data_IF_415413823938
#
_entry.id   IF_415413823938
#
_cell.length_a   1.000
_cell.length_b   1.000
_cell.length_c   1.000
_cell.angle_alpha   90.00
_cell.angle_beta   90.00
_cell.angle_gamma   90.00
#
_symmetry.space_group_name_H-M   'P 1'
#
loop_
_entity.id
_entity.type
_entity.pdbx_description
1 polymer ?
2 non-polymer ?
3 non-polymer ?
4 water ?
#
# COMPACT_ATOMS: atom_id res chain seq x y z
N UNK A 1 -11.10 10.95 -10.58
CA UNK A 1 -10.59 11.01 -9.18
C UNK A 1 -11.61 10.36 -8.25
N UNK A 2 -11.14 9.50 -7.34
CA UNK A 2 -11.91 9.11 -6.16
C UNK A 2 -11.15 9.57 -4.92
N UNK A 3 -9.93 9.06 -4.74
CA UNK A 3 -9.11 9.47 -3.62
C UNK A 3 -8.62 10.89 -3.83
N UNK A 4 -8.87 11.73 -2.82
CA UNK A 4 -8.43 13.11 -2.83
C UNK A 4 -7.44 13.43 -1.72
N UNK A 5 -7.45 12.63 -0.65
CA UNK A 5 -6.60 12.82 0.54
C UNK A 5 -5.16 12.51 0.24
N UNK A 6 -4.29 13.45 0.57
CA UNK A 6 -2.86 13.32 0.30
C UNK A 6 -2.09 13.88 1.47
N UNK A 7 -0.87 13.37 1.60
CA UNK A 7 0.05 13.78 2.66
C UNK A 7 0.57 15.16 2.26
N UNK A 8 0.34 16.17 3.10
CA UNK A 8 0.97 17.48 2.94
C UNK A 8 2.45 17.43 3.31
N UNK A 9 3.31 17.95 2.46
CA UNK A 9 4.74 18.04 2.76
C UNK A 9 5.52 16.72 2.77
N UNK A 10 5.08 15.76 1.98
CA UNK A 10 5.70 14.45 1.94
C UNK A 10 7.15 14.53 1.51
N UNK A 11 8.02 13.94 2.33
CA UNK A 11 9.40 13.72 1.96
C UNK A 11 9.59 12.24 1.71
N UNK A 12 9.66 11.89 0.43
CA UNK A 12 9.64 10.50 0.01
C UNK A 12 10.86 9.72 0.45
N UNK A 13 12.00 10.39 0.62
CA UNK A 13 13.23 9.69 1.07
C UNK A 13 13.05 9.12 2.48
N UNK A 14 12.22 9.78 3.28
CA UNK A 14 11.98 9.33 4.63
C UNK A 14 11.02 8.12 4.77
N UNK A 15 10.40 7.65 3.69
CA UNK A 15 9.59 6.42 3.78
C UNK A 15 10.44 5.17 3.47
N UNK A 16 11.76 5.34 3.30
CA UNK A 16 12.58 4.23 2.88
C UNK A 16 12.58 3.20 3.99
N UNK A 17 12.85 1.97 3.61
CA UNK A 17 13.05 0.94 4.61
C UNK A 17 11.91 -0.04 4.69
N UNK A 18 11.89 -0.80 5.76
CA UNK A 18 10.93 -1.90 5.87
C UNK A 18 9.56 -1.45 6.38
N UNK A 19 8.54 -2.17 5.95
CA UNK A 19 7.16 -1.93 6.30
C UNK A 19 6.42 -3.27 6.30
N UNK A 20 5.26 -3.27 6.94
CA UNK A 20 4.35 -4.43 6.97
C UNK A 20 2.96 -3.98 6.53
N UNK A 21 2.27 -4.80 5.76
CA UNK A 21 0.88 -4.46 5.39
C UNK A 21 -0.06 -4.95 6.48
N UNK A 22 -0.37 -4.08 7.43
CA UNK A 22 -1.21 -4.42 8.54
C UNK A 22 -2.68 -4.64 8.14
N UNK A 23 -3.17 -3.82 7.20
CA UNK A 23 -4.54 -3.97 6.75
C UNK A 23 -4.70 -3.43 5.35
N UNK A 24 -5.75 -3.90 4.66
CA UNK A 24 -6.00 -3.54 3.28
C UNK A 24 -7.48 -3.42 3.08
N UNK A 25 -7.90 -2.59 2.13
CA UNK A 25 -9.33 -2.46 1.78
C UNK A 25 -9.44 -2.13 0.31
N UNK A 26 -10.55 -2.49 -0.30
CA UNK A 26 -10.68 -2.30 -1.73
C UNK A 26 -12.13 -2.11 -2.13
N UNK A 27 -12.29 -1.55 -3.32
CA UNK A 27 -13.57 -1.09 -3.84
C UNK A 27 -14.43 -2.29 -4.23
N UNK A 28 -13.77 -3.38 -4.60
CA UNK A 28 -14.42 -4.56 -5.09
C UNK A 28 -13.81 -5.78 -4.43
N UNK A 29 -14.68 -6.70 -4.03
CA UNK A 29 -14.29 -7.85 -3.24
C UNK A 29 -13.26 -8.69 -3.97
N UNK A 30 -13.41 -8.83 -5.29
CA UNK A 30 -12.52 -9.68 -6.06
C UNK A 30 -11.08 -9.18 -6.09
N UNK A 31 -10.86 -7.92 -5.72
CA UNK A 31 -9.49 -7.35 -5.71
C UNK A 31 -8.63 -7.89 -4.57
N UNK A 32 -9.28 -8.40 -3.52
CA UNK A 32 -8.60 -8.85 -2.29
C UNK A 32 -9.01 -10.22 -1.76
N UNK A 33 -10.05 -10.83 -2.31
CA UNK A 33 -10.71 -11.96 -1.63
C UNK A 33 -9.84 -13.21 -1.45
N UNK A 34 -9.39 -13.83 -2.52
CA UNK A 34 -8.51 -15.01 -2.40
C UNK A 34 -7.09 -14.60 -2.14
N UNK A 35 -6.28 -15.57 -1.70
CA UNK A 35 -4.85 -15.31 -1.50
C UNK A 35 -4.16 -14.91 -2.79
N UNK A 36 -4.68 -15.37 -3.93
CA UNK A 36 -4.15 -15.01 -5.24
C UNK A 36 -4.85 -13.81 -5.90
N UNK A 37 -5.74 -13.13 -5.18
CA UNK A 37 -6.43 -11.96 -5.75
C UNK A 37 -5.41 -10.90 -6.19
N UNK A 38 -5.74 -10.13 -7.24
CA UNK A 38 -4.76 -9.22 -7.82
C UNK A 38 -4.13 -8.18 -6.89
N UNK A 39 -4.88 -7.62 -5.94
CA UNK A 39 -4.33 -6.56 -5.08
C UNK A 39 -3.92 -7.04 -3.69
N UNK A 40 -3.94 -8.35 -3.49
CA UNK A 40 -3.47 -8.92 -2.27
C UNK A 40 -1.95 -8.95 -2.39
N UNK A 41 -1.33 -7.84 -1.99
CA UNK A 41 0.11 -7.63 -2.08
C UNK A 41 0.61 -7.17 -0.73
N UNK A 42 1.72 -7.76 -0.31
CA UNK A 42 2.24 -7.57 1.02
C UNK A 42 3.52 -6.82 0.89
N UNK A 43 3.54 -5.59 1.38
CA UNK A 43 4.67 -4.70 1.17
C UNK A 43 5.77 -5.01 2.17
N UNK A 44 7.01 -5.07 1.69
CA UNK A 44 8.15 -5.47 2.52
C UNK A 44 9.13 -4.34 2.70
N UNK A 45 9.34 -3.54 1.66
CA UNK A 45 10.33 -2.50 1.70
C UNK A 45 10.06 -1.43 0.64
N UNK A 46 10.28 -0.19 1.01
CA UNK A 46 10.18 0.88 0.06
C UNK A 46 11.59 1.42 -0.21
N UNK A 47 11.92 1.60 -1.48
CA UNK A 47 13.24 2.13 -1.84
C UNK A 47 13.12 3.32 -2.78
N UNK A 48 12.93 4.52 -2.22
CA UNK A 48 12.98 5.69 -3.11
C UNK A 48 14.36 5.83 -3.77
N UNK A 49 14.40 6.48 -4.92
CA UNK A 49 15.64 6.60 -5.68
C UNK A 49 16.16 8.01 -5.49
N UNK A 50 17.41 8.26 -5.95
CA UNK A 50 17.91 9.62 -5.77
C UNK A 50 17.04 10.68 -6.48
N UNK A 51 16.53 10.38 -7.67
CA UNK A 51 15.62 11.30 -8.37
C UNK A 51 14.18 11.37 -7.81
N UNK A 52 13.89 10.61 -6.74
CA UNK A 52 12.60 10.69 -6.04
C UNK A 52 11.52 9.84 -6.66
N UNK A 53 11.93 8.85 -7.44
CA UNK A 53 11.07 7.77 -7.84
C UNK A 53 11.03 6.75 -6.69
N UNK A 54 10.28 5.67 -6.84
CA UNK A 54 10.05 4.79 -5.70
C UNK A 54 10.03 3.36 -6.16
N UNK A 55 10.99 2.58 -5.68
CA UNK A 55 10.96 1.12 -5.86
C UNK A 55 10.18 0.52 -4.74
N UNK A 56 9.31 -0.42 -5.06
CA UNK A 56 8.51 -1.08 -4.06
C UNK A 56 8.79 -2.58 -4.09
N UNK A 57 9.29 -3.11 -2.98
CA UNK A 57 9.42 -4.55 -2.79
C UNK A 57 8.23 -5.14 -2.01
N UNK A 58 7.69 -6.23 -2.53
CA UNK A 58 6.57 -6.88 -1.92
C UNK A 58 6.52 -8.36 -2.26
N UNK A 59 5.64 -9.07 -1.56
CA UNK A 59 5.32 -10.46 -1.84
C UNK A 59 3.89 -10.56 -2.38
N UNK A 60 3.69 -11.52 -3.27
CA UNK A 60 2.36 -11.82 -3.78
C UNK A 60 2.22 -13.33 -3.99
N UNK A 61 1.06 -13.88 -3.62
CA UNK A 61 0.77 -15.29 -3.86
C UNK A 61 0.37 -15.46 -5.32
N UNK A 62 1.15 -16.24 -6.05
CA UNK A 62 0.85 -16.56 -7.45
C UNK A 62 1.16 -18.02 -7.73
N UNK A 63 0.28 -18.68 -8.47
CA UNK A 63 0.47 -20.09 -8.84
C UNK A 63 0.90 -20.97 -7.67
N UNK A 64 0.10 -20.97 -6.60
CA UNK A 64 0.36 -21.80 -5.43
C UNK A 64 1.62 -21.50 -4.61
N UNK A 65 2.29 -20.37 -4.87
CA UNK A 65 3.53 -20.03 -4.16
C UNK A 65 3.67 -18.54 -3.89
N UNK A 66 4.51 -18.22 -2.93
CA UNK A 66 4.72 -16.86 -2.51
C UNK A 66 5.90 -16.28 -3.29
N UNK A 67 5.62 -15.37 -4.22
CA UNK A 67 6.66 -14.77 -5.06
C UNK A 67 7.10 -13.39 -4.56
N UNK A 68 8.39 -13.10 -4.69
CA UNK A 68 8.93 -11.76 -4.49
C UNK A 68 8.75 -10.90 -5.74
N UNK A 69 8.25 -9.68 -5.56
CA UNK A 69 8.05 -8.75 -6.67
C UNK A 69 8.75 -7.43 -6.39
N UNK A 70 9.17 -6.78 -7.46
CA UNK A 70 9.81 -5.47 -7.38
C UNK A 70 9.17 -4.59 -8.43
N UNK A 71 8.65 -3.46 -7.98
CA UNK A 71 7.88 -2.52 -8.80
C UNK A 71 8.53 -1.14 -8.70
N UNK A 72 8.40 -0.34 -9.75
CA UNK A 72 8.85 1.04 -9.69
C UNK A 72 7.67 1.96 -9.92
N UNK A 73 7.54 2.95 -9.06
CA UNK A 73 6.50 3.94 -9.21
C UNK A 73 7.17 5.27 -9.56
N UNK A 74 6.80 5.83 -10.70
CA UNK A 74 7.42 7.07 -11.16
C UNK A 74 6.78 8.30 -10.49
N UNK A 75 7.62 9.23 -10.07
CA UNK A 75 7.16 10.49 -9.47
C UNK A 75 6.28 11.34 -10.41
N UNK A 76 5.45 12.20 -9.83
CA UNK A 76 4.70 13.20 -10.64
C UNK A 76 5.05 14.59 -10.10
N UNK A 77 4.37 15.61 -10.63
CA UNK A 77 4.53 16.96 -10.10
C UNK A 77 3.98 17.10 -8.69
N UNK A 78 3.12 16.16 -8.28
CA UNK A 78 2.59 16.16 -6.93
C UNK A 78 3.45 15.16 -6.15
N UNK A 79 4.12 15.64 -5.08
CA UNK A 79 5.00 14.77 -4.32
C UNK A 79 4.32 13.51 -3.74
N UNK A 80 3.02 13.55 -3.44
CA UNK A 80 2.33 12.38 -2.83
C UNK A 80 1.74 11.40 -3.83
N UNK A 81 1.86 11.68 -5.12
CA UNK A 81 1.22 10.89 -6.15
C UNK A 81 2.27 10.34 -7.10
N UNK A 82 2.21 9.05 -7.34
CA UNK A 82 3.16 8.35 -8.21
C UNK A 82 2.37 7.57 -9.22
N UNK A 83 3.05 7.06 -10.25
CA UNK A 83 2.38 6.38 -11.34
C UNK A 83 3.14 5.10 -11.67
N UNK A 84 2.39 4.00 -11.77
CA UNK A 84 2.94 2.72 -12.21
C UNK A 84 2.53 2.49 -13.66
N UNK A 85 3.46 2.00 -14.48
CA UNK A 85 3.18 1.76 -15.90
C UNK A 85 2.53 0.40 -16.13
N UNK A 86 1.49 0.37 -16.95
CA UNK A 86 0.78 -0.86 -17.29
C UNK A 86 -0.09 -0.64 -18.52
N UNK A 87 -0.81 -1.69 -18.93
CA UNK A 87 -1.86 -1.59 -19.95
C UNK A 87 -2.82 -0.42 -19.65
N UNK A 88 -2.97 -0.10 -18.37
CA UNK A 88 -3.73 1.06 -17.90
C UNK A 88 -2.87 2.00 -17.03
N UNK A 89 -3.24 3.27 -16.95
CA UNK A 89 -2.49 4.26 -16.14
C UNK A 89 -2.84 4.17 -14.64
N UNK A 90 -1.96 3.56 -13.85
CA UNK A 90 -2.21 3.30 -12.43
C UNK A 90 -1.54 4.29 -11.48
N UNK A 91 -2.33 4.81 -10.56
CA UNK A 91 -1.98 5.95 -9.74
C UNK A 91 -1.77 5.51 -8.29
N UNK A 92 -0.65 5.88 -7.71
CA UNK A 92 -0.42 5.57 -6.31
C UNK A 92 -0.31 6.83 -5.50
N UNK A 93 -1.10 6.93 -4.44
CA UNK A 93 -1.14 8.14 -3.61
C UNK A 93 -0.78 7.84 -2.19
N UNK A 94 0.09 8.66 -1.61
CA UNK A 94 0.32 8.62 -0.18
C UNK A 94 -0.66 9.52 0.55
N UNK A 95 -1.46 8.93 1.41
CA UNK A 95 -2.54 9.62 2.09
C UNK A 95 -2.06 10.29 3.35
N UNK A 96 -1.12 9.64 4.03
CA UNK A 96 -0.68 10.10 5.35
C UNK A 96 0.43 9.17 5.81
N UNK A 97 1.41 9.73 6.53
CA UNK A 97 2.50 8.96 7.13
C UNK A 97 3.18 9.80 8.18
N UNK A 98 3.68 9.14 9.22
CA UNK A 98 4.51 9.80 10.22
C UNK A 98 5.94 9.30 10.14
N UNK A 99 6.22 8.50 9.11
CA UNK A 99 7.55 8.02 8.77
C UNK A 99 8.08 6.95 9.70
N UNK A 100 7.85 7.14 10.99
CA UNK A 100 8.46 6.29 12.00
C UNK A 100 7.60 5.11 12.36
N UNK A 101 6.29 5.18 12.08
CA UNK A 101 5.34 4.15 12.54
C UNK A 101 4.36 3.65 11.48
N UNK A 102 3.68 4.55 10.78
CA UNK A 102 2.58 4.13 9.88
C UNK A 102 2.63 4.89 8.58
N UNK A 103 2.06 4.31 7.53
CA UNK A 103 1.92 4.98 6.26
C UNK A 103 0.65 4.44 5.59
N UNK A 104 -0.22 5.36 5.18
CA UNK A 104 -1.43 5.00 4.42
C UNK A 104 -1.29 5.33 2.96
N UNK A 105 -1.65 4.38 2.10
CA UNK A 105 -1.60 4.66 0.70
C UNK A 105 -2.75 4.00 0.00
N UNK A 106 -3.01 4.49 -1.19
CA UNK A 106 -4.05 3.93 -2.05
C UNK A 106 -3.49 3.80 -3.43
N UNK A 107 -3.95 2.78 -4.15
CA UNK A 107 -3.70 2.66 -5.58
C UNK A 107 -5.03 2.68 -6.30
N UNK A 108 -5.09 3.40 -7.42
CA UNK A 108 -6.36 3.57 -8.11
C UNK A 108 -6.25 3.54 -9.63
N UNK A 109 -7.32 3.05 -10.27
CA UNK A 109 -7.53 3.05 -11.73
C UNK A 109 -6.81 1.96 -12.51
N UNK A 115 -12.48 4.51 -10.86
CA UNK A 115 -13.55 3.54 -10.70
C UNK A 115 -13.18 2.40 -9.74
N UNK A 116 -11.93 1.95 -9.73
CA UNK A 116 -11.52 0.91 -8.77
C UNK A 116 -10.23 1.25 -8.01
N UNK A 117 -10.07 0.65 -6.83
CA UNK A 117 -9.26 1.22 -5.78
C UNK A 117 -8.91 0.21 -4.68
N UNK A 118 -7.68 0.27 -4.20
CA UNK A 118 -7.24 -0.49 -3.03
C UNK A 118 -6.32 0.38 -2.19
N UNK A 119 -6.47 0.29 -0.88
CA UNK A 119 -5.68 1.06 0.06
C UNK A 119 -5.11 0.15 1.14
N UNK A 120 -3.95 0.51 1.69
CA UNK A 120 -3.41 -0.25 2.81
C UNK A 120 -2.95 0.67 3.91
N UNK A 121 -2.88 0.09 5.11
CA UNK A 121 -2.21 0.69 6.27
C UNK A 121 -0.90 -0.08 6.48
N UNK A 122 0.21 0.61 6.23
CA UNK A 122 1.54 0.06 6.43
C UNK A 122 2.00 0.47 7.79
N UNK A 123 2.69 -0.44 8.48
CA UNK A 123 3.32 -0.13 9.78
C UNK A 123 4.78 -0.61 9.80
N UNK A 124 5.61 -0.02 10.65
CA UNK A 124 7.04 -0.37 10.64
C UNK A 124 7.33 -1.69 11.32
N UNK A 125 6.50 -2.06 12.28
CA UNK A 125 6.75 -3.29 13.03
C UNK A 125 5.51 -4.15 13.10
N UNK A 126 5.71 -5.46 13.35
CA UNK A 126 4.61 -6.42 13.29
C UNK A 126 3.80 -6.38 14.59
N UNK A 127 3.09 -5.28 14.78
CA UNK A 127 2.27 -5.05 15.94
C UNK A 127 0.98 -4.49 15.42
N UNK A 128 -0.09 -4.68 16.16
CA UNK A 128 -1.38 -4.14 15.80
C UNK A 128 -1.47 -2.72 16.32
N UNK A 129 -1.27 -1.76 15.43
CA UNK A 129 -1.25 -0.39 15.86
C UNK A 129 -2.69 0.12 15.75
N UNK A 130 -3.39 0.17 16.87
CA UNK A 130 -4.80 0.55 16.84
C UNK A 130 -5.01 1.97 16.37
N UNK A 131 -4.08 2.86 16.67
CA UNK A 131 -4.21 4.25 16.23
C UNK A 131 -3.98 4.38 14.72
N UNK A 132 -3.06 3.60 14.19
CA UNK A 132 -2.82 3.60 12.76
C UNK A 132 -4.07 3.08 12.04
N UNK A 133 -4.66 1.99 12.55
CA UNK A 133 -5.91 1.46 12.01
C UNK A 133 -7.10 2.41 12.18
N UNK A 134 -7.16 3.12 13.29
CA UNK A 134 -8.15 4.18 13.42
C UNK A 134 -8.00 5.24 12.31
N UNK A 135 -6.76 5.63 12.01
CA UNK A 135 -6.51 6.62 10.96
C UNK A 135 -6.81 6.07 9.57
N UNK A 136 -6.51 4.80 9.37
CA UNK A 136 -6.86 4.12 8.11
C UNK A 136 -8.38 4.11 7.93
N UNK A 137 -9.10 3.74 8.98
CA UNK A 137 -10.55 3.60 8.87
C UNK A 137 -11.23 4.96 8.67
N UNK A 138 -10.69 6.01 9.28
CA UNK A 138 -11.17 7.38 9.02
C UNK A 138 -11.00 7.75 7.55
N UNK A 139 -9.82 7.48 6.99
CA UNK A 139 -9.55 7.79 5.59
C UNK A 139 -10.45 7.00 4.66
N UNK A 140 -10.82 5.78 5.05
CA UNK A 140 -11.63 4.92 4.22
C UNK A 140 -13.12 5.31 4.26
N UNK A 141 -13.52 6.01 5.30
CA UNK A 141 -14.88 6.54 5.39
C UNK A 141 -15.24 7.29 4.10
N UNK A 142 -14.29 8.04 3.55
CA UNK A 142 -14.49 8.81 2.31
C UNK A 142 -14.56 7.98 1.01
N UNK A 143 -14.40 6.66 1.10
CA UNK A 143 -14.16 5.87 -0.10
C UNK A 143 -15.17 4.74 -0.18
N UNK A 144 -15.53 4.32 -1.40
CA UNK A 144 -16.51 3.23 -1.63
C UNK A 144 -15.96 1.79 -1.48
N UNK A 145 -15.48 1.44 -0.29
CA UNK A 145 -14.87 0.12 -0.10
C UNK A 145 -15.92 -0.94 0.19
N UNK A 146 -15.71 -2.15 -0.32
CA UNK A 146 -16.57 -3.28 -0.04
C UNK A 146 -15.83 -4.50 0.51
N UNK A 147 -14.50 -4.43 0.68
CA UNK A 147 -13.81 -5.50 1.38
C UNK A 147 -12.70 -4.92 2.22
N UNK A 148 -12.57 -5.40 3.46
CA UNK A 148 -11.50 -4.95 4.36
C UNK A 148 -10.85 -6.12 5.06
N UNK A 149 -9.52 -6.19 5.00
CA UNK A 149 -8.76 -7.22 5.68
C UNK A 149 -7.81 -6.62 6.71
N UNK A 150 -7.65 -7.30 7.84
CA UNK A 150 -6.62 -6.97 8.83
C UNK A 150 -5.87 -8.25 9.24
N UNK A 151 -4.56 -8.10 9.45
CA UNK A 151 -3.68 -9.23 9.70
C UNK A 151 -3.05 -9.15 11.09
N UNK A 152 -2.73 -10.30 11.66
CA UNK A 152 -2.23 -10.36 13.04
C UNK A 152 -0.72 -10.41 13.01
N UNK A 153 -0.08 -10.24 14.17
CA UNK A 153 1.38 -10.21 14.15
C UNK A 153 2.04 -11.49 13.62
N UNK A 154 1.46 -12.65 13.91
CA UNK A 154 2.04 -13.91 13.43
C UNK A 154 2.05 -13.98 11.90
N UNK A 155 0.96 -13.53 11.29
CA UNK A 155 0.86 -13.49 9.83
C UNK A 155 1.86 -12.50 9.22
N UNK A 156 2.02 -11.33 9.84
CA UNK A 156 2.91 -10.30 9.29
C UNK A 156 4.35 -10.81 9.24
N UNK A 157 4.69 -11.68 10.20
CA UNK A 157 6.02 -12.23 10.31
C UNK A 157 6.24 -13.49 9.49
N UNK A 158 5.21 -13.91 8.75
CA UNK A 158 5.28 -15.12 7.92
C UNK A 158 5.47 -14.77 6.47
N UNK A 159 5.19 -15.71 5.59
CA UNK A 159 5.41 -15.50 4.16
C UNK A 159 4.08 -15.35 3.44
N UNK A 160 3.95 -14.27 2.67
CA UNK A 160 2.64 -13.90 2.11
C UNK A 160 1.54 -13.91 3.17
N UNK A 161 1.91 -13.51 4.38
CA UNK A 161 0.95 -13.40 5.50
C UNK A 161 0.22 -14.69 5.88
N UNK A 162 0.82 -15.84 5.62
CA UNK A 162 0.26 -17.09 6.12
C UNK A 162 0.79 -17.31 7.53
X LIG B 1 4.04 4.52 -0.55
X LIG B 1 3.55 3.11 -0.78
X LIG B 1 3.81 2.73 -2.21
X LIG B 1 3.38 1.29 -2.43
X LIG B 1 2.36 1.24 -3.40
X LIG B 1 2.11 0.09 -4.06
X LIG B 1 1.81 0.14 -5.41
X LIG B 1 1.57 -1.02 -6.11
X LIG B 1 1.60 -2.23 -5.46
X LIG B 1 1.90 -2.28 -4.10
X LIG B 1 2.16 -1.10 -3.41
X LIG B 1 1.35 -3.39 -6.14
X LIG B 1 0.33 -3.39 -7.16
X LIG B 1 0.16 -4.81 -7.72
X LIG B 1 1.54 -5.37 -8.15
X LIG B 1 1.38 -6.37 -9.22
X LIG B 1 1.08 -7.67 -8.62
X LIG B 1 0.97 -8.73 -9.74
X LIG B 1 2.18 -8.77 -10.51
X LIG B 1 2.43 -7.50 -11.12
X LIG B 1 2.60 -6.42 -10.03
X LIG C 1 3.14 14.79 -14.01
X LIG C 1 4.61 14.64 -14.11
X LIG C 1 2.64 15.64 -15.10
X LIG C 1 2.56 13.44 -14.12
X LIG C 1 2.78 15.43 -12.73
X LIG D 1 16.63 7.51 -10.28
X LIG D 1 17.05 8.23 -9.05
X LIG D 1 16.91 8.35 -11.46
X LIG D 1 17.37 6.23 -10.35
X LIG D 1 15.17 7.24 -10.24
#
# INVERSE_FOLDING_TARGET
IIVTQTMKGLDIQKVAGTWYSLAMAASDISLLDAQSAPLRVYVEELKPTPEGNLEILLQKWENGECAQKKIIAEKTKIPAVFKIDALNENKVLVLDTDYKKYLLFCMENSAEPEQSLACQCLVRTPEVDKEALEKFDKALKALPMHIRLAFNPTQLEGQCHV
PX9 C1 C2 C3 C4 O5 C6 C9 C10 C11 C8 C7 O12 C13 C14 C15 N16 C18 C19 O20 C21 C17
SO4 S O1 O2 O3 O4
SO4 S O1 O2 O3 O4
#
